data_IF_889563086317
#
_entry.id   IF_889563086317
#
_cell.length_a   1.000
_cell.length_b   1.000
_cell.length_c   1.000
_cell.angle_alpha   90.00
_cell.angle_beta   90.00
_cell.angle_gamma   90.00
#
_symmetry.space_group_name_H-M   'P 1'
#
loop_
_entity.id
_entity.type
_entity.pdbx_description
1 polymer ?
#
# COMPACT_ATOMS: atom_id res chain seq x y z
N UNK A 1 19.25 -6.60 -39.76
CA UNK A 1 19.24 -7.04 -38.11
C UNK A 1 19.08 -6.15 -36.84
N UNK A 2 18.55 -6.01 -36.30
CA UNK A 2 18.58 -5.11 -34.93
C UNK A 2 19.73 -5.60 -34.41
N UNK A 3 20.59 -5.06 -33.16
CA UNK A 3 20.59 -5.78 -31.92
C UNK A 3 20.03 -6.40 -30.85
N UNK A 4 18.81 -6.64 -30.80
CA UNK A 4 17.97 -7.23 -30.40
C UNK A 4 17.57 -8.57 -31.13
N UNK A 5 17.64 -8.94 -32.66
CA UNK A 5 17.75 -10.14 -33.19
C UNK A 5 18.60 -10.66 -33.29
N UNK A 6 20.01 -9.75 -33.08
CA UNK A 6 21.43 -10.35 -32.54
C UNK A 6 21.47 -11.38 -31.40
N UNK A 7 20.85 -10.63 -29.96
CA UNK A 7 20.70 -11.11 -28.85
C UNK A 7 19.55 -12.24 -28.94
N UNK A 8 18.89 -12.37 -29.48
CA UNK A 8 18.06 -13.31 -29.36
C UNK A 8 18.57 -14.46 -29.62
N UNK A 9 19.34 -14.25 -31.00
CA UNK A 9 20.08 -15.25 -32.01
C UNK A 9 20.94 -16.17 -31.29
N UNK A 10 21.62 -15.23 -29.74
CA UNK A 10 22.44 -15.99 -28.64
C UNK A 10 22.16 -16.41 -27.76
N UNK A 11 20.83 -15.73 -27.44
CA UNK A 11 20.14 -16.80 -25.88
C UNK A 11 19.42 -18.11 -26.49
N UNK A 12 19.33 -17.99 -27.74
CA UNK A 12 19.07 -19.64 -28.42
C UNK A 12 19.88 -20.29 -28.70
N UNK A 13 21.61 -20.51 -28.35
CA UNK A 13 22.15 -21.37 -28.46
C UNK A 13 23.04 -21.69 -26.94
N UNK A 14 22.19 -21.12 -25.73
CA UNK A 14 22.94 -21.34 -24.90
C UNK A 14 21.84 -22.79 -23.81
N UNK A 15 22.69 -23.86 -23.19
CA UNK A 15 21.81 -24.53 -22.07
C UNK A 15 20.48 -24.19 -21.51
N UNK A 16 19.90 -24.91 -22.06
CA UNK A 16 18.07 -23.86 -21.77
C UNK A 16 18.13 -24.21 -19.97
N UNK A 17 17.98 -22.95 -19.27
CA UNK A 17 18.14 -22.55 -17.59
C UNK A 17 19.40 -21.55 -17.05
N UNK A 18 20.66 -21.88 -17.93
CA UNK A 18 21.66 -21.16 -18.08
C UNK A 18 21.21 -19.48 -18.11
N UNK A 19 20.58 -19.23 -19.25
CA UNK A 19 20.38 -17.87 -19.89
C UNK A 19 19.29 -17.30 -18.74
N UNK A 20 18.47 -18.13 -18.20
CA UNK A 20 17.64 -17.50 -17.68
C UNK A 20 18.10 -16.75 -16.15
N UNK A 21 18.99 -17.92 -15.77
CA UNK A 21 19.24 -17.29 -14.47
C UNK A 21 20.13 -16.52 -14.07
N UNK A 22 20.92 -16.25 -15.62
CA UNK A 22 21.66 -15.29 -15.44
C UNK A 22 21.18 -13.80 -15.82
N UNK A 23 19.94 -14.06 -16.69
CA UNK A 23 19.01 -12.61 -16.84
C UNK A 23 18.34 -12.06 -14.75
N UNK A 24 17.81 -13.36 -14.75
CA UNK A 24 17.61 -13.08 -13.51
C UNK A 24 18.54 -12.24 -12.26
N UNK A 25 19.81 -13.11 -12.25
CA UNK A 25 21.10 -12.87 -11.32
C UNK A 25 21.31 -11.36 -11.87
N UNK A 26 21.00 -11.16 -12.88
CA UNK A 26 22.00 -9.68 -13.53
C UNK A 26 20.19 -8.89 -13.46
N UNK A 27 19.16 -8.62 -12.88
CA UNK A 27 18.27 -7.72 -13.15
C UNK A 27 18.30 -7.79 -14.58
N UNK A 28 18.50 -8.42 -15.67
CA UNK A 28 17.90 -8.04 -17.67
C UNK A 28 16.81 -8.61 -17.73
N UNK A 29 16.12 -9.48 -16.53
CA UNK A 29 14.78 -9.85 -16.40
C UNK A 29 14.15 -10.26 -14.70
N UNK A 30 12.92 -9.74 -14.87
CA UNK A 30 12.11 -10.14 -13.64
C UNK A 30 11.57 -11.77 -12.90
N UNK A 31 12.10 -11.92 -12.19
CA UNK A 31 11.38 -13.36 -11.43
C UNK A 31 10.09 -12.67 -11.18
N UNK A 32 9.21 -13.76 -11.57
CA UNK A 32 7.56 -13.83 -11.03
C UNK A 32 7.10 -15.11 -10.41
N UNK A 33 6.54 -14.94 -9.17
CA UNK A 33 5.56 -15.99 -8.72
C UNK A 33 4.43 -15.88 -8.10
N UNK A 34 3.36 -16.58 -8.06
CA UNK A 34 2.05 -16.78 -7.50
C UNK A 34 1.88 -16.81 -5.77
N UNK A 35 0.76 -16.12 -5.29
CA UNK A 35 0.76 -15.96 -3.97
C UNK A 35 -0.77 -15.83 -3.31
N UNK A 36 -1.27 -16.00 -2.44
CA UNK A 36 -2.73 -16.36 -2.21
C UNK A 36 -3.17 -14.95 -1.21
N UNK A 37 -4.01 -13.47 -0.86
CA UNK A 37 -3.97 -12.89 -0.76
C UNK A 37 -5.77 -12.98 0.39
N UNK A 38 -5.97 -11.57 1.13
CA UNK A 38 -7.21 -11.47 1.21
C UNK A 38 -8.37 -11.40 -0.29
N UNK A 39 -7.99 -11.09 -0.97
CA UNK A 39 -8.87 -10.25 -2.19
C UNK A 39 -8.47 -11.46 -3.59
N UNK A 40 -8.18 -12.96 -3.12
CA UNK A 40 -7.48 -14.01 -3.99
C UNK A 40 -6.44 -14.23 -4.56
N UNK A 41 -5.67 -14.41 -6.04
CA UNK A 41 -4.60 -14.88 -5.93
C UNK A 41 -3.82 -13.79 -7.00
N UNK A 42 -2.86 -13.47 -6.03
CA UNK A 42 -1.99 -12.16 -7.17
C UNK A 42 -0.65 -12.89 -7.33
N UNK A 43 -0.06 -12.20 -8.43
CA UNK A 43 0.92 -12.16 -8.95
C UNK A 43 2.27 -11.03 -8.27
N UNK A 44 3.79 -11.55 -7.77
CA UNK A 44 4.67 -10.61 -6.80
C UNK A 44 5.78 -10.90 -8.31
N UNK A 45 6.33 -10.05 -8.64
CA UNK A 45 7.35 -9.68 -9.66
C UNK A 45 8.77 -9.27 -8.42
N UNK A 46 10.04 -9.59 -9.16
CA UNK A 46 10.75 -9.49 -7.60
C UNK A 46 12.45 -9.54 -8.80
N UNK A 47 13.24 -8.77 -8.27
CA UNK A 47 14.57 -9.00 -9.02
C UNK A 47 15.79 -9.24 -7.91
N UNK A 48 17.21 -8.78 -8.37
CA UNK A 48 18.37 -8.94 -6.97
C UNK A 48 17.96 -8.11 -5.44
N UNK A 49 17.27 -7.08 -5.72
CA UNK A 49 16.93 -6.06 -5.31
C UNK A 49 16.18 -6.19 -4.30
N UNK A 50 14.69 -7.00 -4.77
CA UNK A 50 13.52 -7.00 -3.74
C UNK A 50 12.22 -7.13 -4.65
N UNK A 51 11.24 -7.53 -3.94
CA UNK A 51 10.11 -7.25 -4.44
C UNK A 51 9.60 -5.90 -5.42
N UNK A 52 9.23 -5.87 -6.81
CA UNK A 52 9.52 -4.60 -7.44
C UNK A 52 8.41 -4.58 -7.72
N UNK A 53 7.03 -5.45 -7.87
CA UNK A 53 5.56 -4.88 -7.96
C UNK A 53 4.80 -6.43 -7.47
N UNK A 54 3.37 -6.08 -7.72
CA UNK A 54 2.61 -7.06 -7.31
C UNK A 54 1.28 -6.32 -8.07
N UNK A 55 0.59 -7.49 -8.26
CA UNK A 55 -0.45 -7.13 -9.22
C UNK A 55 -1.97 -8.40 -9.33
N UNK A 56 -2.86 -7.99 -9.59
CA UNK A 56 -3.91 -9.50 -9.76
C UNK A 56 -3.27 -10.29 -11.10
N UNK A 57 -3.81 -11.45 -10.77
CA UNK A 57 -3.53 -12.69 -11.72
C UNK A 57 -3.69 -12.03 -13.54
N UNK A 58 -5.09 -11.94 -13.51
CA UNK A 58 -5.79 -11.47 -14.83
C UNK A 58 -5.82 -10.20 -15.32
N UNK A 59 -4.88 -10.51 -16.70
CA UNK A 59 -4.06 -9.77 -17.54
C UNK A 59 -2.55 -8.63 -17.24
N UNK A 60 -2.14 -9.25 -15.81
CA UNK A 60 -0.69 -9.32 -15.68
C UNK A 60 0.36 -8.94 -16.27
N UNK A 61 0.44 -9.62 -17.38
CA UNK A 61 1.68 -9.71 -18.20
C UNK A 61 1.33 -8.19 -19.27
N UNK A 62 0.24 -7.82 -19.98
CA UNK A 62 0.10 -6.67 -20.60
C UNK A 62 0.05 -5.92 -19.61
N UNK A 63 -0.39 -5.73 -18.46
CA UNK A 63 0.17 -4.66 -17.57
C UNK A 63 1.55 -4.05 -17.12
N UNK A 64 2.15 -5.71 -16.58
CA UNK A 64 3.59 -5.36 -16.32
C UNK A 64 4.14 -4.54 -17.57
N UNK A 65 4.00 -5.00 -19.02
CA UNK A 65 5.04 -4.99 -20.02
C UNK A 65 4.79 -3.62 -20.58
N UNK A 66 3.45 -2.87 -20.08
CA UNK A 66 3.12 -1.20 -20.31
C UNK A 66 4.04 -1.00 -19.16
N UNK A 67 3.73 -1.39 -18.30
CA UNK A 67 4.11 -0.24 -16.88
C UNK A 67 5.72 -0.51 -17.03
N UNK A 68 6.47 -1.35 -17.37
CA UNK A 68 7.58 -1.71 -16.81
C UNK A 68 8.28 -1.80 -18.07
N UNK A 69 8.41 -2.14 -18.71
CA UNK A 69 9.06 -2.83 -20.26
C UNK A 69 9.91 -3.97 -20.14
N UNK A 70 9.96 -4.58 -19.01
CA UNK A 70 10.56 -5.58 -19.14
C UNK A 70 10.43 -6.82 -19.03
N UNK A 71 11.60 -7.49 -19.73
CA UNK A 71 11.00 -9.30 -19.77
C UNK A 71 10.91 -9.26 -18.26
N UNK A 72 9.88 -10.65 -18.12
CA UNK A 72 9.23 -11.25 -16.88
C UNK A 72 9.63 -13.07 -16.92
N UNK A 73 10.04 -13.77 -16.14
CA UNK A 73 10.22 -14.99 -16.31
C UNK A 73 9.82 -15.78 -14.95
N UNK A 74 9.13 -17.08 -15.24
CA UNK A 74 8.69 -17.40 -13.87
C UNK A 74 9.48 -18.13 -13.12
N UNK A 75 9.36 -17.81 -11.70
CA UNK A 75 10.73 -18.05 -11.26
C UNK A 75 9.89 -18.35 -9.45
N UNK A 76 10.37 -19.28 -8.92
CA UNK A 76 10.56 -19.19 -7.51
C UNK A 76 11.25 -18.10 -6.89
N UNK A 77 10.75 -16.67 -6.00
CA UNK A 77 11.84 -16.34 -5.07
C UNK A 77 12.46 -16.74 -4.26
N UNK A 78 13.85 -16.14 -4.36
CA UNK A 78 14.83 -16.73 -3.44
C UNK A 78 14.56 -17.21 -1.83
N UNK A 79 15.09 -17.99 -0.94
CA UNK A 79 14.46 -18.87 -0.65
C UNK A 79 14.25 -18.48 0.85
N UNK A 80 14.97 -16.94 1.36
CA UNK A 80 15.23 -15.57 2.12
C UNK A 80 14.39 -14.76 2.08
N UNK A 81 13.15 -15.20 1.26
CA UNK A 81 11.80 -14.13 1.11
C UNK A 81 10.73 -14.93 0.88
N UNK A 82 10.75 -16.18 0.40
CA UNK A 82 9.40 -17.47 0.35
C UNK A 82 8.81 -16.93 1.47
N UNK A 83 9.11 -17.69 2.54
CA UNK A 83 8.46 -17.08 3.57
C UNK A 83 8.04 -15.49 4.48
N UNK A 84 8.54 -15.04 3.46
CA UNK A 84 8.18 -13.10 3.87
C UNK A 84 7.05 -12.64 2.48
N UNK A 85 7.21 -12.97 1.76
CA UNK A 85 6.40 -12.17 0.94
C UNK A 85 4.47 -12.87 1.20
N UNK A 86 4.53 -13.75 1.77
CA UNK A 86 2.94 -14.08 2.33
C UNK A 86 2.89 -13.40 3.67
N UNK A 87 3.90 -13.66 4.30
CA UNK A 87 3.67 -12.66 5.59
C UNK A 87 3.29 -11.05 5.51
N UNK A 88 4.27 -10.81 4.52
CA UNK A 88 4.32 -9.34 4.00
C UNK A 88 2.92 -8.56 3.37
N UNK A 89 2.55 -9.31 2.71
CA UNK A 89 0.87 -9.36 2.08
C UNK A 89 0.22 -9.74 3.29
N UNK A 90 -0.49 -10.26 4.25
CA UNK A 90 -0.81 -10.94 4.85
C UNK A 90 -1.42 -9.59 6.23
N UNK A 91 0.44 -8.68 6.64
CA UNK A 91 0.61 -8.08 7.50
C UNK A 91 0.62 -6.64 6.48
N UNK A 92 0.46 -6.15 5.50
CA UNK A 92 0.35 -4.85 4.72
C UNK A 92 1.66 -4.17 5.21
N UNK A 93 2.89 -4.77 5.21
CA UNK A 93 3.79 -3.89 5.72
C UNK A 93 5.18 -4.94 5.02
N UNK A 94 5.90 -4.16 4.49
CA UNK A 94 7.20 -4.69 4.03
C UNK A 94 8.32 -5.64 5.03
N UNK A 95 8.22 -5.06 6.52
CA UNK A 95 9.00 -5.41 7.49
C UNK A 95 10.57 -5.68 7.04
N UNK A 96 11.08 -6.89 7.01
CA UNK A 96 12.85 -7.39 7.16
C UNK A 96 12.45 -7.66 4.89
N UNK A 97 11.12 -7.95 4.51
CA UNK A 97 11.47 -8.22 3.08
C UNK A 97 11.64 -7.11 2.33
N UNK A 98 12.87 -7.28 1.27
CA UNK A 98 13.28 -6.24 0.85
C UNK A 98 12.57 -5.95 -0.36
N UNK A 99 12.00 -4.58 -0.68
CA UNK A 99 11.29 -3.94 -1.64
C UNK A 99 11.85 -2.68 -2.62
N UNK A 100 11.94 -3.28 -3.83
CA UNK A 100 12.74 -2.25 -5.03
C UNK A 100 11.33 -1.21 -5.75
N UNK A 101 12.06 -0.09 -5.01
CA UNK A 101 10.98 1.47 -5.42
C UNK A 101 11.79 1.57 -6.73
N UNK A 102 12.81 1.59 -7.18
CA UNK A 102 13.81 2.12 -8.39
C UNK A 102 12.67 2.72 -9.72
N UNK A 103 11.81 2.05 -9.91
CA UNK A 103 10.71 2.33 -10.79
C UNK A 103 9.89 3.58 -10.51
N UNK A 104 9.99 4.07 -8.92
CA UNK A 104 8.85 5.77 -8.36
C UNK A 104 10.38 6.49 -8.41
N UNK A 105 9.38 8.04 -8.60
CA UNK A 105 10.43 8.72 -8.06
C UNK A 105 10.46 9.26 -6.62
N UNK A 106 11.28 9.68 -6.29
CA UNK A 106 12.05 9.78 -4.56
C UNK A 106 10.82 10.13 -3.96
N UNK A 107 10.33 11.38 -4.30
CA UNK A 107 9.00 11.71 -3.86
C UNK A 107 8.05 10.85 -3.20
N UNK A 108 7.51 9.74 -4.72
CA UNK A 108 6.56 8.79 -4.87
C UNK A 108 7.06 7.18 -3.57
N UNK A 109 8.43 7.59 -3.53
CA UNK A 109 9.10 6.58 -2.17
C UNK A 109 8.36 7.05 -1.16
N UNK A 110 9.08 8.12 -0.63
CA UNK A 110 8.57 8.40 0.32
C UNK A 110 7.18 8.87 0.95
N UNK A 111 6.46 8.71 0.18
CA UNK A 111 4.86 8.61 0.01
C UNK A 111 5.00 7.20 0.38
N UNK A 112 5.39 6.70 -0.07
CA UNK A 112 4.94 5.04 -0.13
C UNK A 112 5.77 4.54 1.38
N UNK A 113 6.57 4.80 1.13
CA UNK A 113 7.58 4.34 3.16
C UNK A 113 6.27 4.89 4.05
N UNK A 114 6.02 6.15 3.84
CA UNK A 114 4.84 7.06 5.06
C UNK A 114 3.67 6.31 5.17
N UNK A 115 3.33 5.78 3.74
CA UNK A 115 2.09 4.44 3.89
C UNK A 115 2.30 3.48 4.27
N UNK A 116 3.58 2.81 4.51
CA UNK A 116 3.62 1.27 4.79
C UNK A 116 3.66 1.50 6.28
N UNK A 117 3.74 2.36 6.86
CA UNK A 117 4.26 2.82 8.52
C UNK A 117 2.37 2.43 9.14
N UNK A 118 1.30 3.13 8.52
CA UNK A 118 0.14 2.65 8.77
C UNK A 118 -0.34 1.93 9.02
N UNK A 119 -0.91 1.14 10.54
CA UNK A 119 -1.13 -0.15 10.94
C UNK A 119 -1.77 -1.00 10.39
N UNK A 120 -1.96 -2.58 10.38
CA UNK A 120 -3.39 -2.99 10.08
C UNK A 120 -4.73 -2.75 11.28
N UNK A 121 -5.39 -3.03 9.92
CA UNK A 121 -6.81 -2.15 10.34
C UNK A 121 -6.80 -0.84 11.02
N UNK A 122 -6.31 -0.13 10.64
CA UNK A 122 -6.22 1.72 11.01
C UNK A 122 -6.58 2.08 9.21
N UNK A 123 -6.81 3.32 9.28
CA UNK A 123 -6.78 4.44 8.05
C UNK A 123 -6.47 5.51 8.13
N UNK A 124 -5.79 6.15 7.52
CA UNK A 124 -5.21 7.50 7.30
C UNK A 124 -5.76 8.54 6.40
N UNK A 125 -5.94 9.78 6.22
CA UNK A 125 -6.40 10.32 5.03
C UNK A 125 -5.58 10.63 4.00
N UNK A 126 -5.36 11.08 3.26
CA UNK A 126 -4.55 11.52 1.94
C UNK A 126 -3.82 12.69 2.68
N UNK A 127 -3.87 13.75 3.40
CA UNK A 127 -3.62 14.98 4.17
C UNK A 127 -2.41 14.29 5.03
N UNK A 128 -3.00 13.03 5.67
CA UNK A 128 -2.11 12.60 6.93
C UNK A 128 -0.52 12.32 6.32
N UNK A 129 -0.87 11.18 5.15
CA UNK A 129 0.91 11.37 4.56
C UNK A 129 1.09 11.96 3.93
N UNK A 130 0.49 12.98 3.28
CA UNK A 130 1.08 14.68 2.58
C UNK A 130 2.03 15.56 3.89
N UNK A 131 1.37 15.16 5.38
CA UNK A 131 2.32 15.85 6.53
C UNK A 131 3.83 14.76 6.53
N UNK A 132 2.99 13.59 6.72
CA UNK A 132 4.29 12.74 7.20
C UNK A 132 5.51 12.28 6.15
N UNK A 133 5.43 13.42 5.16
CA UNK A 133 7.02 14.03 3.77
C UNK A 133 6.62 14.92 3.86
N UNK A 134 6.22 15.53 4.88
CA UNK A 134 6.76 17.51 5.23
C UNK A 134 6.42 18.07 3.83
N UNK A 135 5.60 17.55 3.76
CA UNK A 135 4.68 18.73 2.29
C UNK A 135 2.86 18.47 2.26
N UNK A 136 2.69 19.55 3.09
CA UNK A 136 1.06 18.97 3.80
C UNK A 136 0.14 19.59 2.67
N UNK A 137 0.60 20.50 1.23
CA UNK A 137 0.06 20.77 0.51
C UNK A 137 0.19 20.19 -0.79
N UNK A 138 0.85 19.18 -0.77
CA UNK A 138 0.60 17.71 -1.96
C UNK A 138 -0.06 17.08 -1.70
N UNK A 139 -1.36 17.00 -1.21
CA UNK A 139 -1.68 15.85 -1.19
C UNK A 139 -2.89 15.20 -2.48
N UNK A 140 -2.80 16.40 -3.45
CA UNK A 140 -3.22 15.65 -4.59
C UNK A 140 -1.89 14.70 -5.33
N UNK A 141 -0.96 15.09 -5.34
CA UNK A 141 0.72 14.70 -6.01
C UNK A 141 0.53 13.30 -5.14
N UNK A 142 0.17 13.00 -3.39
CA UNK A 142 0.39 12.18 -2.84
C UNK A 142 -0.70 11.01 -3.21
N UNK A 143 -1.92 11.60 -3.43
CA UNK A 143 -3.10 10.84 -4.20
C UNK A 143 -2.42 9.81 -5.50
N UNK A 144 -1.73 10.98 -6.43
CA UNK A 144 -1.50 10.37 -7.34
C UNK A 144 -0.24 9.19 -7.12
N UNK A 145 0.75 9.23 -6.18
CA UNK A 145 1.88 8.61 -5.73
C UNK A 145 1.44 7.23 -5.19
N UNK A 146 0.38 7.19 -4.04
CA UNK A 146 -0.68 6.58 -3.69
C UNK A 146 -0.74 4.83 -5.01
N UNK A 147 -1.46 6.03 -5.68
CA UNK A 147 -2.55 5.16 -6.83
C UNK A 147 -1.44 4.37 -7.78
N UNK A 148 0.07 5.06 -7.76
CA UNK A 148 1.19 4.35 -8.57
C UNK A 148 1.47 3.41 -7.75
N UNK A 149 1.22 3.18 -6.81
CA UNK A 149 1.67 2.28 -6.10
C UNK A 149 2.11 0.58 -6.84
N UNK A 150 3.62 0.47 -7.06
CA UNK A 150 4.20 -0.97 -7.73
C UNK A 150 3.41 -2.28 -7.07
N UNK A 151 3.56 -1.82 -5.69
CA UNK A 151 3.93 -3.15 -4.60
C UNK A 151 2.63 -3.15 -3.75
N UNK A 152 1.02 -2.87 -3.90
CA UNK A 152 0.18 -2.74 -3.45
C UNK A 152 -0.22 -4.53 -2.24
N UNK A 153 -0.81 -4.29 -1.52
CA UNK A 153 -0.83 -4.80 -0.06
C UNK A 153 0.25 -4.97 0.68
N UNK A 154 1.69 -5.21 0.26
CA UNK A 154 2.35 -5.04 0.52
C UNK A 154 2.92 -3.55 1.59
N UNK A 155 2.73 -2.68 0.50
CA UNK A 155 2.53 -1.23 1.02
C UNK A 155 1.40 -0.85 0.96
N UNK A 156 0.54 -1.09 1.88
CA UNK A 156 -0.65 -0.55 1.90
C UNK A 156 -1.21 0.25 1.91
N UNK A 157 -1.68 0.64 0.43
CA UNK A 157 -2.49 1.48 0.12
C UNK A 157 -3.42 1.71 -0.24
N UNK A 158 -4.50 0.74 0.38
CA UNK A 158 -5.78 1.01 0.74
C UNK A 158 -6.37 1.57 2.05
N UNK A 159 -5.29 1.28 2.44
CA UNK A 159 -5.62 2.02 4.18
C UNK A 159 -5.44 3.68 4.05
N UNK A 160 -5.09 4.00 2.76
CA UNK A 160 -5.31 5.70 2.36
C UNK A 160 -6.73 5.97 1.93
N UNK A 161 -6.96 6.92 2.78
CA UNK A 161 -8.95 7.54 2.41
C UNK A 161 -9.15 8.96 1.80
N UNK A 162 -10.14 9.43 1.98
CA UNK A 162 -10.15 10.60 1.28
C UNK A 162 -9.82 11.38 3.07
N UNK A 163 -9.30 12.85 2.32
CA UNK A 163 -9.89 13.74 3.08
C UNK A 163 -11.11 14.15 4.35
N UNK A 164 -12.00 13.56 2.91
CA UNK A 164 -13.36 13.62 3.90
C UNK A 164 -14.08 12.38 4.33
N UNK A 165 -12.66 11.76 4.16
CA UNK A 165 -13.28 10.44 5.47
C UNK A 165 -13.69 9.40 5.21
N UNK A 166 -14.30 9.44 3.44
CA UNK A 166 -14.89 8.23 2.65
C UNK A 166 -13.71 7.58 2.27
N UNK A 167 -13.74 6.46 1.90
CA UNK A 167 -12.77 5.15 1.51
C UNK A 167 -12.26 5.98 0.17
N UNK A 168 -13.27 5.94 -0.92
CA UNK A 168 -12.05 6.83 -2.20
C UNK A 168 -12.42 5.13 -2.84
N UNK A 169 -11.11 5.24 -4.15
CA UNK A 169 -11.21 4.28 -5.04
C UNK A 169 -9.76 3.94 -4.52
N UNK A 170 -9.53 2.40 -5.78
CA UNK A 170 -8.45 1.77 -5.50
C UNK A 170 -7.80 0.93 -6.79
N UNK A 171 -6.47 1.11 -6.87
CA UNK A 171 -5.95 0.72 -8.23
C UNK A 171 -6.01 -0.67 -8.60
N UNK A 172 -5.85 -1.70 -7.31
CA UNK A 172 -5.35 -2.44 -7.50
C UNK A 172 -7.54 -3.25 -7.54
N UNK A 173 -7.61 -4.01 -8.44
CA UNK A 173 -9.07 -4.47 -8.65
C UNK A 173 -10.06 -3.36 -7.97
N UNK A 174 -10.10 -2.09 -8.07
CA UNK A 174 -11.28 -1.05 -7.82
C UNK A 174 -11.60 -1.13 -6.44
N UNK A 175 -12.63 -0.01 -6.43
CA UNK A 175 -13.45 -0.14 -4.75
C UNK A 175 -13.32 -1.58 -4.11
N UNK A 176 -14.06 -2.03 -4.86
CA UNK A 176 -14.94 -3.51 -4.20
C UNK A 176 -13.09 -4.06 -3.27
N UNK A 177 -12.28 -4.56 -3.83
CA UNK A 177 -11.19 -5.24 -3.17
C UNK A 177 -10.45 -4.03 -1.60
N UNK A 178 -10.78 -3.01 -2.37
CA UNK A 178 -10.93 -2.31 -0.82
C UNK A 178 -11.02 -1.97 0.22
N UNK A 179 -12.92 -2.10 -0.31
CA UNK A 179 -13.58 -2.53 0.95
C UNK A 179 -13.26 -3.73 1.69
N UNK A 180 -13.07 -5.04 0.85
CA UNK A 180 -12.76 -6.16 1.53
C UNK A 180 -11.43 -6.51 2.25
N UNK A 181 -10.18 -5.57 1.93
CA UNK A 181 -9.18 -5.63 2.25
C UNK A 181 -8.96 -5.10 3.61
N UNK A 182 -9.76 -4.00 3.61
CA UNK A 182 -10.35 -3.03 5.14
C UNK A 182 -10.51 -4.16 5.66
N UNK A 183 -12.29 -4.50 5.57
CA UNK A 183 -12.85 -5.50 6.62
C UNK A 183 -12.16 -6.58 6.51
N UNK A 184 -11.18 -7.21 6.01
CA UNK A 184 -10.39 -8.38 6.54
C UNK A 184 -9.37 -7.94 7.37
N UNK A 185 -9.23 -6.74 7.39
CA UNK A 185 -8.02 -5.87 8.58
C UNK A 185 -9.24 -5.79 9.76
N UNK A 186 -10.08 -5.55 9.81
CA UNK A 186 -11.33 -5.37 10.62
C UNK A 186 -11.18 -3.61 10.93
N UNK A 187 -10.63 -3.00 10.27
CA UNK A 187 -11.39 -1.44 9.86
C UNK A 187 -12.59 -0.81 9.64
N UNK A 188 -13.55 -1.81 9.71
CA UNK A 188 -15.40 -1.76 9.54
C UNK A 188 -15.50 -0.34 8.55
N UNK A 189 -15.56 -1.08 7.08
CA UNK A 189 -15.03 0.55 6.12
C UNK A 189 -16.81 1.22 6.38
N UNK A 190 -18.47 0.49 6.33
CA UNK A 190 -19.31 0.59 6.75
C UNK A 190 -19.43 1.96 7.83
N UNK A 191 -18.93 1.79 9.01
CA UNK A 191 -18.76 2.82 9.80
C UNK A 191 -17.99 3.74 9.21
N UNK A 192 -17.30 3.64 8.86
CA UNK A 192 -16.29 4.49 8.36
C UNK A 192 -17.27 5.45 6.62
N UNK A 193 -17.62 5.04 6.25
CA UNK A 193 -18.77 5.92 5.47
C UNK A 193 -19.50 6.41 6.15
N UNK A 194 -20.06 5.74 7.06
CA UNK A 194 -21.54 6.69 8.02
C UNK A 194 -20.94 7.82 8.87
N UNK A 195 -19.98 7.59 9.15
CA UNK A 195 -18.83 8.78 9.98
C UNK A 195 -18.41 9.57 9.06
N UNK A 196 -18.08 9.59 7.83
CA UNK A 196 -17.41 10.47 6.55
C UNK A 196 -19.51 10.76 5.83
N UNK A 197 -20.33 10.90 6.11
CA UNK A 197 -21.53 11.02 5.39
C UNK A 197 -22.36 12.12 6.66
N UNK A 198 -21.70 11.70 7.88
CA UNK A 198 -22.40 12.92 9.20
C UNK A 198 -20.70 13.79 9.16
N UNK A 199 -19.94 13.93 8.27
CA UNK A 199 -18.69 14.60 8.18
C UNK A 199 -18.13 14.88 9.26
N UNK A 200 -17.71 13.78 10.63
CA UNK A 200 -17.41 13.33 11.27
C UNK A 200 -15.87 12.82 10.82
N UNK A 201 -14.68 13.44 11.28
CA UNK A 201 -13.29 13.38 10.94
C UNK A 201 -12.51 12.67 11.89
N UNK A 202 -12.87 12.87 13.08
CA UNK A 202 -12.12 12.66 14.63
C UNK A 202 -12.97 12.08 15.28
N UNK A 203 -12.33 11.63 16.28
CA UNK A 203 -13.34 11.17 17.68
C UNK A 203 -12.82 11.23 18.37
N UNK A 204 -13.11 11.70 19.38
CA UNK A 204 -12.69 12.35 21.24
C UNK A 204 -12.82 11.06 22.15
N UNK A 205 -12.58 10.81 23.08
CA UNK A 205 -12.90 10.09 24.24
C UNK A 205 -12.84 11.03 25.10
N UNK A 206 -14.25 11.33 25.87
CA UNK A 206 -14.46 12.54 26.88
C UNK A 206 -13.85 12.06 27.93
N UNK A 207 -13.45 10.70 28.47
CA UNK A 207 -12.69 10.42 29.31
C UNK A 207 -11.28 10.85 29.67
N UNK A 208 -10.68 10.86 28.38
CA UNK A 208 -9.28 11.05 28.48
C UNK A 208 -8.94 12.49 27.86
N UNK A 209 -9.94 13.07 27.28
CA UNK A 209 -9.50 14.51 26.55
C UNK A 209 -8.84 14.01 24.91
N UNK A 210 -8.33 12.92 24.79
CA UNK A 210 -7.52 12.85 23.61
C UNK A 210 -8.58 12.57 22.14
N UNK A 211 -8.36 13.41 21.32
CA UNK A 211 -9.34 12.49 19.81
C UNK A 211 -8.05 11.94 19.27
N UNK A 212 -8.34 11.28 17.94
CA UNK A 212 -7.98 10.44 17.19
C UNK A 212 -8.58 10.16 15.57
N UNK A 213 -8.02 9.50 14.66
CA UNK A 213 -8.60 9.20 13.68
C UNK A 213 -9.59 8.05 14.08
N UNK A 214 -10.79 7.86 13.53
CA UNK A 214 -11.96 6.80 13.89
C UNK A 214 -11.43 5.47 14.30
N UNK A 215 -10.20 4.86 13.06
CA UNK A 215 -9.56 3.70 13.33
C UNK A 215 -8.65 2.96 14.09
N UNK A 216 -8.18 4.38 14.96
CA UNK A 216 -7.33 4.42 15.77
C UNK A 216 -6.92 3.27 16.67
N UNK A 217 -6.45 2.57 17.22
CA UNK A 217 -6.51 1.30 18.25
C UNK A 217 -6.29 2.07 19.45
N UNK A 218 -6.01 3.19 20.11
CA UNK A 218 -6.35 3.66 21.32
C UNK A 218 -7.50 4.32 21.25
N UNK A 219 -8.48 4.32 20.14
CA UNK A 219 -9.73 4.43 20.21
C UNK A 219 -10.68 3.63 20.44
N UNK A 220 -10.54 2.50 19.62
CA UNK A 220 -11.00 1.03 20.08
C UNK A 220 -10.89 0.74 21.35
N UNK A 221 -10.54 1.32 22.38
CA UNK A 221 -10.58 0.11 23.84
C UNK A 221 -11.66 1.52 24.57
N UNK A 222 -12.08 2.23 23.93
CA UNK A 222 -13.05 3.05 24.29
C UNK A 222 -14.70 2.89 24.93
N UNK A 223 -15.20 3.06 25.69
CA UNK A 223 -16.39 2.51 25.88
C UNK A 223 -17.18 3.53 24.80
N UNK A 224 -18.14 2.72 23.70
CA UNK A 224 -18.91 3.77 23.18
C UNK A 224 -19.60 5.29 23.52
N UNK A 225 -20.18 4.80 24.67
CA UNK A 225 -20.91 6.15 25.70
C UNK A 225 -19.59 7.30 25.56
N UNK A 226 -18.65 6.83 25.67
CA UNK A 226 -17.26 8.25 25.73
C UNK A 226 -16.80 8.46 24.41
N UNK A 227 -17.03 8.18 23.41
CA UNK A 227 -17.02 8.63 21.85
C UNK A 227 -17.49 9.29 21.60
N UNK A 228 -17.15 10.76 21.28
CA UNK A 228 -18.07 12.33 20.67
C UNK A 228 -17.05 12.00 18.87
N UNK A 229 -18.07 12.54 18.03
CA UNK A 229 -17.57 12.77 16.94
C UNK A 229 -17.32 14.18 16.56
N UNK A 230 -16.24 14.74 16.09
CA UNK A 230 -15.77 16.29 15.48
C UNK A 230 -15.66 16.25 14.03
N UNK A 231 -15.83 17.46 13.57
CA UNK A 231 -15.89 17.79 11.89
C UNK A 231 -14.30 17.79 11.68
N UNK A 232 -13.47 18.77 13.03
CA UNK A 232 -12.41 19.07 12.28
C UNK A 232 -11.31 18.51 13.63
N UNK A 233 -9.86 18.48 13.52
CA UNK A 233 -9.32 18.64 14.80
C UNK A 233 -9.48 19.72 15.39
N UNK A 234 -9.52 20.99 14.56
CA UNK A 234 -9.75 22.24 15.98
C UNK A 234 -11.22 22.32 16.09
N UNK A 235 -12.02 21.73 15.57
CA UNK A 235 -13.46 21.87 16.64
C UNK A 235 -13.24 20.53 17.66
N UNK A 236 -12.58 19.96 17.74
CA UNK A 236 -12.43 18.66 18.50
C UNK A 236 -11.28 19.73 20.11
N UNK A 237 -10.17 20.30 19.63
CA UNK A 237 -9.17 21.40 20.56
C UNK A 237 -9.66 22.54 20.93
N UNK A 238 -11.03 23.23 20.21
CA UNK A 238 -12.14 24.16 20.92
C UNK A 238 -12.82 23.27 22.11
N UNK A 239 -13.09 22.03 21.44
CA UNK A 239 -14.50 21.47 22.90
C UNK A 239 -12.99 20.62 23.91
N UNK A 240 -12.20 21.37 24.24
CA UNK A 240 -10.71 20.95 25.07
C UNK A 240 -10.20 19.80 24.62
N UNK A 241 -10.36 18.95 23.50
CA UNK A 241 -9.53 17.61 23.39
C UNK A 241 -8.14 17.95 23.03
N UNK A 242 -7.66 17.25 23.13
CA UNK A 242 -5.81 17.13 22.70
C UNK A 242 -5.53 15.90 21.92
N UNK A 243 -5.01 16.01 20.75
CA UNK A 243 -4.46 15.26 19.44
C UNK A 243 -3.95 13.94 19.97
N UNK A 244 -4.10 12.56 19.48
CA UNK A 244 -3.47 11.56 19.64
C UNK A 244 -2.37 11.54 19.35
N UNK A 245 -0.98 11.18 20.04
CA UNK A 245 0.15 10.90 19.84
C UNK A 245 0.83 9.69 19.18
N UNK A 246 -0.10 8.74 18.96
CA UNK A 246 0.11 7.29 17.94
C UNK A 246 -0.53 7.82 16.93
N UNK A 247 -1.65 8.18 16.13
CA UNK A 247 -2.27 8.40 15.31
C UNK A 247 -2.01 9.94 14.43
N UNK A 248 -1.64 10.56 15.39
CA UNK A 248 -1.43 11.96 15.02
C UNK A 248 -2.06 12.45 13.83
N UNK A 249 -3.48 12.61 14.23
CA UNK A 249 -4.61 13.51 13.71
C UNK A 249 -4.67 14.53 13.22
N UNK A 250 -4.65 14.99 11.74
CA UNK A 250 -4.92 16.17 11.25
C UNK A 250 -5.59 17.44 12.13
N UNK A 251 -5.26 18.65 12.66
CA UNK A 251 -6.33 19.17 12.99
C UNK A 251 -7.05 20.07 11.93
#
# INVERSE_FOLDING_TARGET
MSIESKLESLVGGLPGGLSENVALGTGLAEGYDYYESPIGRVVVTFNPHGVSSLDIVDGFEERYARRFGRPILRAEAPTAWAGRIPEAIERGTPGKLPVDLASVTEFQARVLEATATIPKGEVRPYGWVAREVDNPNAVRAVGSAVARNPIPLIIPCHRVVRTDGHIGNYSLGGPHNKVELLTHEGAHPSMLEELASHRVRVQGNSSTGIYCHPTCHALRRSKTSNVVGFRSGAEAEDAGYRPCRLCRPIG
#
